data_IF_967385000582
#
_entry.id   IF_967385000582
#
_cell.length_a   1.000
_cell.length_b   1.000
_cell.length_c   1.000
_cell.angle_alpha   90.00
_cell.angle_beta   90.00
_cell.angle_gamma   90.00
#
_symmetry.space_group_name_H-M   'P 1'
#
loop_
_entity.id
_entity.type
_entity.pdbx_description
1 polymer ?
#
# COMPACT_ATOMS: atom_id res chain seq x y z
N UNK A 1 -11.60 6.41 -3.75
CA UNK A 1 -11.44 6.24 -4.70
C UNK A 1 -11.11 7.61 -5.63
N UNK A 2 -9.98 7.47 -6.59
CA UNK A 2 -9.71 8.87 -6.80
C UNK A 2 -9.97 8.59 -8.18
N UNK A 3 -10.51 9.72 -9.17
CA UNK A 3 -11.37 9.49 -10.58
C UNK A 3 -10.10 9.09 -10.94
N UNK A 4 -10.08 8.40 -12.63
CA UNK A 4 -8.71 8.56 -13.49
C UNK A 4 -8.13 9.39 -14.38
N UNK A 5 -6.81 9.73 -13.71
CA UNK A 5 -6.12 10.47 -14.78
C UNK A 5 -5.32 9.25 -15.81
N UNK A 6 -5.38 10.03 -16.41
CA UNK A 6 -4.33 9.74 -18.08
C UNK A 6 -3.26 8.85 -17.66
N UNK A 7 -2.81 7.33 -18.29
CA UNK A 7 -1.23 6.53 -18.08
C UNK A 7 -0.78 6.71 -16.84
N UNK A 8 -1.36 6.74 -15.53
CA UNK A 8 -0.58 6.85 -14.19
C UNK A 8 0.33 5.29 -14.17
N UNK A 9 0.49 5.47 -12.71
CA UNK A 9 1.12 3.66 -12.38
C UNK A 9 0.00 3.28 -11.95
N UNK A 10 0.48 1.85 -11.28
CA UNK A 10 -0.32 0.79 -10.68
C UNK A 10 -0.79 1.48 -9.59
N UNK A 11 -1.72 1.48 -9.46
CA UNK A 11 -2.94 1.67 -7.67
C UNK A 11 -2.78 0.34 -6.88
N UNK A 12 -2.09 0.35 -5.49
CA UNK A 12 -2.40 -0.35 -4.52
C UNK A 12 -2.83 0.37 -3.14
N UNK A 13 -3.59 -0.79 -2.91
CA UNK A 13 -3.80 -0.19 -1.12
C UNK A 13 -4.60 -2.04 -0.08
N UNK A 14 -4.05 -1.53 0.84
CA UNK A 14 -4.23 -2.60 1.97
C UNK A 14 -5.30 -2.59 2.92
N UNK A 15 -6.47 -3.67 2.73
CA UNK A 15 -7.86 -2.74 3.20
C UNK A 15 -7.80 -3.59 4.84
N UNK A 16 -8.30 -2.84 5.92
CA UNK A 16 -8.59 -3.08 7.29
C UNK A 16 -8.77 -4.45 7.39
N UNK A 17 -9.14 -5.63 6.41
CA UNK A 17 -9.31 -6.58 6.68
C UNK A 17 -8.17 -7.87 6.15
N UNK A 18 -6.74 -7.53 5.48
CA UNK A 18 -5.78 -7.43 5.40
C UNK A 18 -5.78 -7.75 4.01
N UNK A 19 -6.05 -7.47 3.29
CA UNK A 19 -6.61 -7.75 1.94
C UNK A 19 -5.86 -6.75 0.95
N UNK A 20 -4.36 -6.89 0.15
CA UNK A 20 -4.19 -6.22 -1.10
C UNK A 20 -4.59 -5.93 -1.60
N UNK A 21 -5.33 -4.65 -2.46
CA UNK A 21 -5.79 -4.44 -3.46
C UNK A 21 -5.10 -3.45 -4.34
N UNK A 22 -5.53 -3.97 -5.70
CA UNK A 22 -4.56 -3.50 -6.85
C UNK A 22 -4.94 -3.45 -8.24
N UNK A 23 -5.17 -2.33 -9.16
CA UNK A 23 -5.52 -2.05 -10.14
C UNK A 23 -4.56 -0.93 -11.11
N UNK A 24 -4.78 -1.68 -12.15
CA UNK A 24 -3.96 -0.62 -13.39
C UNK A 24 -5.34 0.43 -14.45
N UNK A 25 -5.72 1.11 -14.13
CA UNK A 25 -6.76 1.52 -15.42
C UNK A 25 -5.81 2.04 -17.16
N UNK A 26 -6.07 1.59 -17.77
CA UNK A 26 -5.61 1.70 -18.60
C UNK A 26 -4.44 0.96 -19.47
N UNK A 27 -4.39 0.37 -18.81
CA UNK A 27 -3.08 -0.70 -18.99
C UNK A 27 -3.57 -1.95 -19.69
N UNK A 28 -3.68 -1.93 -21.22
CA UNK A 28 -4.10 -3.52 -21.73
C UNK A 28 -2.56 -4.33 -21.53
N UNK A 29 -1.46 -3.88 -21.55
CA UNK A 29 -0.52 -4.89 -21.83
C UNK A 29 0.05 -5.88 -20.83
N UNK A 30 -0.75 -5.72 -19.51
CA UNK A 30 -0.64 -5.96 -18.41
C UNK A 30 -1.48 -7.99 -18.12
N UNK A 31 -0.43 -8.49 -18.28
CA UNK A 31 -0.71 -10.01 -17.89
C UNK A 31 -0.44 -10.40 -16.68
N UNK A 32 0.37 -10.33 -15.98
CA UNK A 32 0.32 -10.57 -14.47
C UNK A 32 0.86 -9.47 -13.24
N UNK A 33 0.87 -9.89 -12.49
CA UNK A 33 1.39 -8.98 -10.98
C UNK A 33 2.26 -9.07 -10.10
N UNK A 34 3.09 -8.80 -10.30
CA UNK A 34 4.19 -9.45 -9.09
C UNK A 34 3.75 -8.46 -7.80
N UNK A 35 3.60 -9.32 -6.82
CA UNK A 35 3.72 -8.35 -5.23
C UNK A 35 4.85 -8.63 -4.45
N UNK A 36 5.47 -7.84 -4.07
CA UNK A 36 6.91 -7.24 -3.20
C UNK A 36 6.01 -7.38 -1.79
N UNK A 37 7.18 -8.25 -0.96
CA UNK A 37 7.05 -8.13 0.28
C UNK A 37 8.15 -7.48 1.45
N UNK A 38 7.79 -6.89 2.72
CA UNK A 38 9.06 -6.70 3.39
C UNK A 38 8.77 -5.95 4.74
N UNK A 39 9.65 -6.47 5.56
CA UNK A 39 10.06 -5.40 6.97
C UNK A 39 9.99 -3.88 6.90
N UNK A 40 11.14 -3.50 5.55
CA UNK A 40 11.37 -2.56 5.06
C UNK A 40 10.42 -1.83 3.85
N UNK A 41 11.05 -0.57 3.77
CA UNK A 41 10.54 0.62 2.76
C UNK A 41 11.29 1.01 1.91
N UNK A 42 11.58 0.80 0.91
CA UNK A 42 10.59 0.00 -0.09
C UNK A 42 10.86 -1.85 0.21
N UNK A 43 9.69 -2.81 -0.47
CA UNK A 43 9.55 -3.95 0.15
C UNK A 43 10.57 -4.91 -1.17
N UNK A 44 11.85 -5.79 -0.86
CA UNK A 44 12.49 -6.27 -1.65
C UNK A 44 12.39 -7.91 -1.90
N UNK A 45 11.59 -8.74 -1.43
CA UNK A 45 11.56 -9.98 -1.34
C UNK A 45 10.03 -10.22 -2.32
N UNK A 46 10.31 -10.92 -3.10
CA UNK A 46 8.99 -11.46 -3.91
C UNK A 46 7.98 -12.38 -2.89
N UNK A 47 7.08 -12.12 -3.12
CA UNK A 47 6.02 -13.02 -2.38
C UNK A 47 5.54 -14.04 -3.64
N UNK A 48 4.62 -13.58 -4.49
CA UNK A 48 4.04 -14.27 -5.30
C UNK A 48 3.46 -13.37 -6.65
N UNK A 49 3.24 -14.25 -7.92
CA UNK A 49 3.14 -13.78 -8.87
C UNK A 49 1.37 -14.32 -9.04
N UNK A 50 0.70 -12.86 -9.99
CA UNK A 50 -1.00 -13.39 -9.96
C UNK A 50 -1.61 -13.25 -11.09
N UNK A 51 -1.64 -14.30 -12.01
CA UNK A 51 -2.50 -13.59 -13.54
C UNK A 51 -3.82 -12.42 -13.38
N UNK A 52 -3.32 -11.51 -14.29
CA UNK A 52 -4.66 -10.83 -14.82
C UNK A 52 -6.08 -11.27 -15.00
N UNK A 53 -6.51 -11.57 -14.58
CA UNK A 53 -7.87 -11.53 -14.83
C UNK A 53 -9.39 -11.04 -15.24
N UNK A 54 -8.96 -9.80 -14.01
CA UNK A 54 -9.70 -8.72 -14.00
C UNK A 54 -8.96 -7.24 -14.02
N UNK A 55 -9.96 -6.63 -14.10
CA UNK A 55 -9.23 -4.99 -13.66
C UNK A 55 -8.69 -4.70 -12.56
N UNK A 56 -10.03 -4.82 -11.69
CA UNK A 56 -9.11 -4.63 -10.11
C UNK A 56 -9.12 -6.20 -9.41
N UNK A 57 -8.10 -6.47 -8.71
CA UNK A 57 -7.40 -7.65 -7.95
C UNK A 57 -7.25 -7.26 -6.90
N UNK A 58 -7.52 -8.28 -5.46
CA UNK A 58 -6.86 -8.86 -4.13
C UNK A 58 -6.63 -10.09 -4.08
N UNK A 59 -5.16 -10.04 -2.98
CA UNK A 59 -4.88 -10.91 -2.22
C UNK A 59 -5.14 -11.10 -0.93
N UNK A 60 -5.24 -12.16 -0.08
CA UNK A 60 -5.35 -11.99 1.29
C UNK A 60 -4.05 -12.23 1.26
N UNK A 61 -3.31 -11.11 2.51
CA UNK A 61 -1.74 -11.07 3.32
C UNK A 61 -2.32 -11.80 4.78
N UNK A 62 -1.17 -12.59 4.67
CA UNK A 62 -1.39 -13.76 5.81
C UNK A 62 -1.57 -12.71 7.15
N UNK A 63 0.36 -11.78 7.42
CA UNK A 63 0.27 -11.62 8.29
C UNK A 63 -0.14 -9.77 8.82
N UNK A 64 -0.86 -9.50 7.55
CA UNK A 64 -1.13 -8.27 7.45
C UNK A 64 -1.65 -7.67 8.82
N UNK A 65 -2.34 -8.14 9.20
CA UNK A 65 -2.89 -7.74 10.89
C UNK A 65 -2.10 -7.57 12.40
N UNK A 66 -1.32 -8.42 12.26
CA UNK A 66 -0.66 -9.13 13.29
C UNK A 66 1.34 -8.47 13.00
N UNK A 67 1.52 -8.07 11.75
CA UNK A 67 2.97 -7.65 11.56
C UNK A 67 2.62 -6.35 10.61
N UNK A 68 4.05 -5.60 11.09
CA UNK A 68 4.18 -4.23 10.24
C UNK A 68 4.66 -4.90 8.79
N UNK A 69 4.57 -4.98 7.54
CA UNK A 69 5.02 -5.35 6.57
C UNK A 69 4.40 -4.19 5.72
N UNK A 70 5.55 -4.37 4.78
CA UNK A 70 5.72 -3.36 3.31
C UNK A 70 5.23 -4.20 2.41
N UNK A 71 4.04 -3.39 1.38
CA UNK A 71 3.78 -3.88 0.06
C UNK A 71 3.72 -3.55 -0.92
N UNK A 72 4.31 -3.58 -2.44
CA UNK A 72 4.21 -3.29 -3.25
C UNK A 72 3.86 -3.97 -4.46
N UNK A 73 3.34 -3.82 -5.55
CA UNK A 73 2.64 -4.67 -6.68
C UNK A 73 3.50 -3.78 -8.00
N UNK A 74 3.97 -5.16 -8.73
CA UNK A 74 4.24 -4.93 -10.11
C UNK A 74 3.55 -5.21 -10.96
N UNK A 75 3.14 -4.75 -12.12
CA UNK A 75 2.61 -4.89 -12.94
C UNK A 75 3.79 -5.19 -14.05
N UNK A 76 3.44 -6.61 -14.57
CA UNK A 76 4.10 -6.72 -16.05
C UNK A 76 3.53 -7.31 -17.02
N UNK A 77 4.12 -7.40 -18.30
CA UNK A 77 3.46 -8.12 -19.10
C UNK A 77 3.75 -9.89 -19.46
N UNK A 78 3.55 -9.94 -21.03
CA UNK A 78 3.67 -11.20 -21.17
C UNK A 78 4.91 -12.44 -20.96
N UNK A 79 6.20 -11.51 -21.38
CA UNK A 79 7.40 -11.58 -21.12
C UNK A 79 8.19 -11.65 -19.75
N UNK A 80 6.92 -11.36 -18.88
CA UNK A 80 7.82 -11.05 -17.28
C UNK A 80 8.51 -9.17 -17.39
N UNK A 81 8.07 -8.74 -18.31
CA UNK A 81 8.83 -7.38 -18.03
C UNK A 81 7.70 -6.38 -17.12
N UNK A 82 8.66 -5.73 -16.32
CA UNK A 82 8.26 -4.61 -15.26
C UNK A 82 7.70 -3.42 -16.39
N UNK A 83 6.04 -3.28 -16.60
CA UNK A 83 5.76 -2.30 -16.79
C UNK A 83 5.61 -0.80 -16.20
N UNK A 84 5.11 -1.40 -14.91
CA UNK A 84 5.48 -0.22 -13.87
C UNK A 84 4.98 -0.69 -12.42
N UNK A 85 5.19 0.17 -11.52
CA UNK A 85 5.21 -0.08 -10.00
C UNK A 85 4.31 0.74 -9.00
N UNK A 86 3.58 0.34 -8.13
CA UNK A 86 2.60 0.90 -7.31
C UNK A 86 3.35 1.23 -6.31
N UNK A 87 3.06 2.38 -5.80
CA UNK A 87 3.50 3.29 -4.11
C UNK A 87 3.63 1.94 -3.33
N UNK A 88 4.15 2.16 -2.18
CA UNK A 88 4.47 1.02 -1.38
C UNK A 88 3.47 1.49 0.08
N UNK A 89 2.28 0.27 0.05
CA UNK A 89 1.52 0.28 0.92
C UNK A 89 2.02 -0.16 2.79
N UNK A 90 1.83 0.30 3.58
CA UNK A 90 1.95 -0.28 4.83
C UNK A 90 0.58 -1.55 4.98
N UNK A 91 0.95 -2.60 5.99
CA UNK A 91 0.26 -3.34 6.09
C UNK A 91 -0.64 -2.74 7.87
N UNK A 92 -1.88 -3.02 7.65
CA UNK A 92 -2.54 -2.64 9.53
C UNK A 92 -2.14 -2.76 10.17
N UNK A 93 -1.13 -3.75 10.89
CA UNK A 93 -0.42 -4.58 11.37
C UNK A 93 0.61 -3.33 11.96
N UNK A 94 0.99 -2.05 10.93
CA UNK A 94 2.08 -1.18 11.37
C UNK A 94 1.36 -0.04 11.78
N UNK A 95 -0.03 0.31 12.00
CA UNK A 95 -0.85 0.81 12.97
C UNK A 95 -1.01 0.39 14.28
N UNK A 96 -0.98 -0.64 14.82
CA UNK A 96 -1.34 -1.39 15.56
C UNK A 96 -0.09 -0.96 17.11
N UNK A 97 1.14 -1.33 16.05
CA UNK A 97 2.74 -1.45 16.73
C UNK A 97 3.32 -0.28 17.60
N UNK A 98 2.51 1.09 17.78
CA UNK A 98 2.58 2.43 18.59
C UNK A 98 2.89 3.22 17.65
N UNK A 99 2.22 4.52 17.83
CA UNK A 99 2.10 5.76 17.65
C UNK A 99 2.16 6.70 16.29
N UNK A 100 1.27 7.41 16.53
CA UNK A 100 0.92 8.13 15.28
C UNK A 100 1.04 8.42 14.09
N UNK A 101 -0.05 9.02 13.44
CA UNK A 101 -0.54 8.82 11.72
C UNK A 101 0.73 9.61 10.96
N UNK A 102 1.41 8.32 10.22
CA UNK A 102 2.12 8.65 9.19
C UNK A 102 1.05 8.27 7.93
N UNK A 103 0.13 10.13 8.11
CA UNK A 103 -0.17 10.70 6.55
C UNK A 103 1.33 10.87 5.66
N UNK A 104 1.50 9.46 4.96
CA UNK A 104 2.57 10.01 3.54
C UNK A 104 1.94 11.39 2.45
N UNK A 105 2.31 12.23 3.08
CA UNK A 105 1.47 13.66 2.15
C UNK A 105 3.14 14.42 2.27
N UNK A 106 3.66 14.27 1.30
CA UNK A 106 4.18 15.75 0.72
C UNK A 106 5.81 15.45 1.23
N UNK A 107 6.92 15.27 0.22
CA UNK A 107 8.03 15.54 0.41
C UNK A 107 7.60 17.28 0.47
N UNK A 108 8.91 17.62 1.51
CA UNK A 108 9.88 18.39 1.68
C UNK A 108 10.30 18.79 3.02
N UNK A 109 12.02 19.43 3.20
CA UNK A 109 12.55 20.15 3.45
C UNK A 109 13.22 19.42 4.99
N UNK A 110 14.73 19.41 5.10
CA UNK A 110 15.89 19.44 6.72
C UNK A 110 15.11 20.49 6.76
N UNK A 111 15.21 20.00 8.28
CA UNK A 111 15.69 20.91 9.40
C UNK A 111 15.44 20.40 10.94
N UNK A 112 15.87 20.18 11.67
CA UNK A 112 15.67 19.74 13.20
C UNK A 112 15.28 20.69 14.25
N UNK A 113 14.68 20.08 14.87
CA UNK A 113 14.23 20.59 16.30
C UNK A 113 14.04 19.71 17.53
N UNK A 114 14.46 19.68 18.20
CA UNK A 114 13.62 18.91 19.32
C UNK A 114 12.88 19.60 20.66
N UNK A 115 11.84 18.38 21.45
CA UNK A 115 11.20 19.25 22.32
C UNK A 115 9.91 19.12 22.88
N UNK A 116 9.42 19.11 23.58
CA UNK A 116 7.97 19.43 24.30
C UNK A 116 6.73 18.62 24.50
N UNK A 117 6.54 17.72 25.64
CA UNK A 117 5.02 17.40 26.06
C UNK A 117 3.79 18.34 25.45
N UNK A 118 2.80 17.56 25.49
CA UNK A 118 1.36 18.10 25.54
C UNK A 118 0.58 17.33 25.21
N UNK A 119 -0.50 17.12 26.23
CA UNK A 119 -2.26 17.03 25.67
C UNK A 119 -2.58 15.95 25.12
N UNK A 120 -3.23 14.91 25.76
CA UNK A 120 -4.04 13.70 25.17
C UNK A 120 -5.74 14.46 24.91
N UNK A 121 -5.98 14.79 23.74
CA UNK A 121 -7.02 14.78 23.49
C UNK A 121 -7.55 13.74 22.18
N UNK A 122 -8.38 12.84 23.05
CA UNK A 122 -9.04 11.71 21.54
C UNK A 122 -10.13 12.03 21.05
N UNK A 123 -10.46 12.16 19.79
CA UNK A 123 -11.26 12.39 19.35
C UNK A 123 -12.56 11.68 19.75
N UNK A 124 -13.85 11.96 19.70
CA UNK A 124 -15.12 11.16 20.31
C UNK A 124 -15.85 10.58 18.57
N UNK A 125 -15.71 9.14 18.41
CA UNK A 125 -16.68 8.65 17.00
C UNK A 125 -18.11 8.31 17.94
N UNK A 126 -19.05 8.75 17.35
CA UNK A 126 -20.05 8.21 17.37
C UNK A 126 -20.66 6.54 17.07
N UNK A 127 -21.25 6.51 18.23
CA UNK A 127 -21.90 4.91 18.23
C UNK A 127 -23.06 4.96 17.26
N UNK A 128 -23.21 4.02 16.19
CA UNK A 128 -24.32 4.37 15.41
C UNK A 128 -25.60 2.88 15.70
N UNK A 129 -26.75 3.25 16.25
CA UNK A 129 -27.58 2.60 16.65
C UNK A 129 -27.79 1.12 15.88
#
# INVERSE_FOLDING_TARGET
WQSPGEGGSPQAKCSPQGRLHFAWNGATEVRKWMIMIGDSNPPKQHLMTVSKVRFEQWVPMKNALSACEFYMVEALDADDHALGTSDVVPSPGCRDGGGGGMTVSGVRGFEGQTGGSGGNKRPKWPVQE
#
